data_IF_271923282638
#
_entry.id   IF_271923282638
#
_cell.length_a   1.000
_cell.length_b   1.000
_cell.length_c   1.000
_cell.angle_alpha   90.00
_cell.angle_beta   90.00
_cell.angle_gamma   90.00
#
_symmetry.space_group_name_H-M   'P 1'
#
loop_
_entity.id
_entity.type
_entity.pdbx_description
1 polymer ?
#
# COMPACT_ATOMS: atom_id res chain seq x y z
N UNK A 1 -7.65 -20.41 -20.47
CA UNK A 1 -8.15 -21.07 -19.43
C UNK A 1 -7.75 -20.50 -18.66
N UNK A 2 -8.87 -19.47 -18.42
CA UNK A 2 -8.04 -18.70 -16.80
C UNK A 2 -9.04 -20.25 -15.33
N UNK A 3 -7.74 -20.90 -15.09
CA UNK A 3 -8.13 -21.98 -14.17
C UNK A 3 -8.59 -21.16 -12.69
N UNK A 4 -9.53 -22.77 -11.96
CA UNK A 4 -9.85 -22.38 -10.71
C UNK A 4 -9.14 -22.00 -9.71
N UNK A 5 -8.12 -21.92 -9.76
CA UNK A 5 -6.68 -21.16 -8.80
C UNK A 5 -7.19 -19.56 -8.71
N UNK A 6 -7.78 -18.86 -10.17
CA UNK A 6 -7.64 -17.13 -10.29
C UNK A 6 -8.77 -17.02 -9.37
N UNK A 7 -10.08 -18.22 -9.71
CA UNK A 7 -12.06 -17.24 -8.83
C UNK A 7 -11.70 -18.20 -7.57
N UNK A 8 -10.58 -18.74 -6.95
CA UNK A 8 -10.19 -19.32 -5.39
C UNK A 8 -9.98 -17.61 -4.91
N UNK A 9 -9.59 -16.74 -5.61
CA UNK A 9 -8.27 -16.12 -4.96
C UNK A 9 -9.35 -14.80 -5.15
N UNK A 10 -9.89 -14.49 -6.13
CA UNK A 10 -10.30 -13.10 -6.37
C UNK A 10 -12.23 -12.97 -6.65
N UNK A 11 -12.49 -14.12 -6.99
CA UNK A 11 -13.96 -14.18 -7.34
C UNK A 11 -14.91 -14.90 -6.05
N UNK A 12 -14.12 -15.75 -5.43
CA UNK A 12 -15.21 -16.38 -4.41
C UNK A 12 -15.16 -15.92 -3.07
N UNK A 13 -14.19 -15.76 -2.36
CA UNK A 13 -14.05 -15.30 -1.47
C UNK A 13 -14.57 -14.06 -0.89
N UNK A 14 -14.93 -13.66 -0.01
CA UNK A 14 -14.99 -12.10 0.37
C UNK A 14 -13.93 -11.47 0.82
N UNK A 15 -14.52 -9.74 0.14
CA UNK A 15 -13.44 -8.76 0.63
C UNK A 15 -12.59 -8.75 2.15
N UNK A 16 -13.07 -9.35 2.44
CA UNK A 16 -12.90 -9.42 4.26
C UNK A 16 -11.73 -10.88 4.12
N UNK A 17 -12.24 -11.82 3.67
CA UNK A 17 -11.00 -12.85 3.84
C UNK A 17 -10.22 -12.78 3.20
N UNK A 18 -10.33 -12.17 1.90
CA UNK A 18 -8.94 -11.76 1.08
C UNK A 18 -7.97 -10.91 2.07
N UNK A 19 -8.59 -9.47 2.65
CA UNK A 19 -7.97 -8.75 3.49
C UNK A 19 -7.36 -9.39 4.81
N UNK A 20 -7.64 -9.69 5.59
CA UNK A 20 -7.37 -11.03 6.64
C UNK A 20 -6.10 -11.58 6.04
N UNK A 21 -6.10 -12.07 5.06
CA UNK A 21 -5.15 -13.42 4.13
C UNK A 21 -3.80 -12.62 3.76
N UNK A 22 -4.63 -11.83 3.27
CA UNK A 22 -3.01 -10.28 3.03
C UNK A 22 -2.47 -10.09 4.16
N UNK A 23 -3.59 -9.41 4.84
CA UNK A 23 -2.43 -8.77 6.31
C UNK A 23 -1.70 -9.91 7.14
N UNK A 24 -2.18 -11.27 7.46
CA UNK A 24 -1.34 -12.27 7.83
C UNK A 24 -0.12 -12.62 7.30
N UNK A 25 -0.22 -12.47 5.70
CA UNK A 25 1.30 -12.54 4.74
C UNK A 25 2.56 -11.66 5.03
N UNK A 26 1.85 -10.23 5.58
CA UNK A 26 2.64 -9.29 5.96
C UNK A 26 3.82 -9.64 6.39
N UNK A 27 3.94 -10.08 7.69
CA UNK A 27 5.38 -9.84 8.26
C UNK A 27 6.12 -10.66 7.62
N UNK A 28 5.71 -12.25 6.81
CA UNK A 28 7.04 -12.87 6.60
C UNK A 28 7.37 -12.24 5.29
N UNK A 29 6.90 -11.61 4.37
CA UNK A 29 7.57 -10.51 3.07
C UNK A 29 8.05 -9.89 3.84
N UNK A 30 7.58 -9.06 4.52
CA UNK A 30 8.43 -7.93 5.27
C UNK A 30 9.63 -8.51 5.79
N UNK A 31 9.98 -10.04 6.36
CA UNK A 31 11.42 -10.27 6.79
C UNK A 31 11.98 -10.60 5.30
N UNK A 32 11.94 -10.75 4.23
CA UNK A 32 12.36 -10.66 3.11
C UNK A 32 13.21 -9.56 2.21
N UNK A 33 12.12 -8.48 2.32
CA UNK A 33 12.10 -7.21 2.27
C UNK A 33 13.08 -6.67 2.98
N UNK A 34 13.25 -6.78 4.02
CA UNK A 34 14.08 -6.42 5.10
C UNK A 34 15.17 -6.97 4.94
N UNK A 35 15.75 -8.41 4.25
CA UNK A 35 17.02 -8.77 4.19
C UNK A 35 17.53 -8.17 3.00
N UNK A 36 16.73 -7.96 2.15
CA UNK A 36 17.10 -6.91 0.53
C UNK A 36 17.34 -5.87 1.06
N UNK A 37 16.76 -5.12 2.13
CA UNK A 37 17.02 -3.83 2.33
C UNK A 37 18.50 -3.65 3.01
N UNK A 38 19.03 -4.81 3.76
CA UNK A 38 20.19 -5.45 4.34
C UNK A 38 21.31 -5.00 3.97
N UNK A 39 21.27 -5.34 2.86
CA UNK A 39 22.42 -6.38 1.43
C UNK A 39 22.52 -4.58 1.00
N UNK A 40 21.84 -3.66 1.04
CA UNK A 40 22.06 -2.62 0.41
C UNK A 40 23.23 -1.71 1.01
N UNK A 41 24.40 -1.16 0.15
CA UNK A 41 25.35 -0.32 0.44
C UNK A 41 24.98 0.88 -0.64
N UNK A 42 24.85 2.20 0.08
CA UNK A 42 24.37 3.61 -0.28
C UNK A 42 25.03 4.61 0.37
N UNK A 43 25.88 5.19 -0.28
CA UNK A 43 26.10 7.03 -0.10
C UNK A 43 25.02 7.88 0.29
N UNK A 44 23.80 7.72 -0.17
CA UNK A 44 22.75 8.50 0.05
C UNK A 44 21.34 7.26 1.13
N UNK A 45 20.99 8.39 1.83
CA UNK A 45 19.43 7.55 2.15
C UNK A 45 18.57 7.21 1.20
N UNK A 46 18.06 5.70 1.87
CA UNK A 46 17.60 4.69 0.36
C UNK A 46 15.97 5.17 0.99
N UNK A 47 15.14 5.30 0.16
CA UNK A 47 13.81 5.36 0.15
C UNK A 47 13.30 3.59 -0.29
N UNK A 48 12.52 3.29 0.74
CA UNK A 48 11.85 1.97 0.48
C UNK A 48 10.07 2.22 0.23
N UNK A 49 9.22 1.88 -0.95
CA UNK A 49 8.38 2.04 -0.86
C UNK A 49 7.75 0.61 -1.43
N UNK A 50 6.60 0.61 -0.81
CA UNK A 50 5.32 -1.02 -1.23
C UNK A 50 4.11 -1.29 0.20
N UNK A 51 3.62 -1.87 -0.25
CA UNK A 51 2.08 -2.17 0.27
C UNK A 51 2.71 -2.95 1.71
N UNK A 52 3.46 -3.79 1.12
CA UNK A 52 4.00 -4.40 2.56
C UNK A 52 4.95 -3.92 3.63
N UNK A 53 5.31 -2.80 3.91
CA UNK A 53 5.97 -1.83 4.45
C UNK A 53 4.64 -1.16 5.45
N UNK A 54 4.23 -2.07 6.62
CA UNK A 54 3.44 -1.88 7.59
C UNK A 54 3.82 -0.89 8.36
N UNK A 55 2.79 0.37 9.07
CA UNK A 55 3.30 0.64 10.18
C UNK A 55 3.68 0.12 11.52
N UNK A 56 2.83 -1.41 11.83
CA UNK A 56 3.29 -1.71 12.85
C UNK A 56 4.59 -2.99 12.52
N UNK A 57 5.22 -2.87 11.31
CA UNK A 57 6.03 -3.73 10.70
C UNK A 57 7.31 -2.93 11.37
N UNK A 58 7.32 -1.98 10.81
CA UNK A 58 8.49 -0.70 10.39
C UNK A 58 8.79 -0.24 11.63
N UNK A 59 7.83 0.21 12.59
CA UNK A 59 7.99 1.32 13.73
C UNK A 59 8.78 0.55 14.58
N UNK A 60 8.87 -0.27 15.06
CA UNK A 60 9.71 -1.16 15.91
C UNK A 60 11.37 -1.08 15.38
N UNK A 61 11.79 -0.86 13.72
CA UNK A 61 13.31 -1.33 13.20
C UNK A 61 13.51 0.49 13.01
N UNK A 62 12.62 1.34 12.96
CA UNK A 62 13.23 3.24 13.11
C UNK A 62 13.33 3.63 14.47
N UNK A 63 14.38 4.56 14.33
CA UNK A 63 14.50 5.32 15.54
C UNK A 63 13.31 6.64 15.78
N UNK A 64 12.24 6.88 14.83
CA UNK A 64 11.39 7.58 14.71
C UNK A 64 9.80 7.81 13.91
N UNK A 65 8.94 7.81 14.22
CA UNK A 65 7.89 7.46 13.30
C UNK A 65 7.64 8.65 12.19
N UNK A 66 8.55 9.42 12.26
CA UNK A 66 9.11 10.61 11.18
C UNK A 66 9.82 9.73 10.18
N UNK A 67 10.41 8.95 10.01
CA UNK A 67 10.96 7.78 8.97
C UNK A 67 10.09 7.21 8.30
N UNK A 68 8.71 7.43 8.44
CA UNK A 68 7.84 6.64 8.07
C UNK A 68 7.07 7.33 7.42
N UNK A 69 6.41 7.14 6.15
CA UNK A 69 4.41 8.51 5.91
C UNK A 69 3.75 7.21 5.13
N UNK A 70 2.77 7.08 5.55
CA UNK A 70 1.67 6.58 5.02
C UNK A 70 0.59 7.37 4.09
N UNK A 71 0.98 6.93 2.52
CA UNK A 71 0.18 7.75 1.72
C UNK A 71 -1.32 6.76 1.62
N UNK A 72 -2.36 7.49 1.53
CA UNK A 72 -3.49 6.76 0.99
C UNK A 72 -4.77 7.53 -0.02
N UNK A 73 -5.33 7.19 -0.81
CA UNK A 73 -5.83 8.13 -1.99
C UNK A 73 -7.76 8.27 -0.85
N UNK A 74 -7.93 8.95 -0.91
CA UNK A 74 -9.37 9.05 -0.74
C UNK A 74 -10.33 8.45 -1.44
N UNK A 75 -11.30 7.83 -1.15
CA UNK A 75 -12.94 7.68 -1.75
C UNK A 75 -13.36 7.78 -2.84
N UNK A 76 -13.17 9.09 -3.26
CA UNK A 76 -13.15 10.10 -4.66
C UNK A 76 -12.18 10.04 -5.32
N UNK A 77 -10.71 10.11 -5.12
CA UNK A 77 -9.96 9.92 -5.71
C UNK A 77 -9.78 8.51 -6.43
N UNK A 78 -9.66 7.38 -5.25
CA UNK A 78 -9.89 6.05 -6.31
C UNK A 78 -10.61 5.80 -7.16
N UNK A 79 -12.10 6.21 -6.95
CA UNK A 79 -13.34 6.25 -7.76
C UNK A 79 -12.65 6.77 -8.79
N UNK A 80 -12.09 7.84 -9.57
CA UNK A 80 -11.33 8.86 -10.18
C UNK A 80 -11.02 7.71 -10.78
N UNK A 81 -9.20 6.80 -10.18
CA UNK A 81 -8.42 6.42 -10.55
C UNK A 81 -9.32 4.90 -11.65
N UNK A 82 -9.89 4.31 -11.05
CA UNK A 82 -10.74 2.99 -11.52
C UNK A 82 -11.09 4.04 -12.93
N UNK A 83 -11.77 4.97 -13.11
CA UNK A 83 -12.66 5.06 -14.38
C UNK A 83 -11.62 5.75 -15.02
N UNK A 84 -10.18 6.24 -14.73
CA UNK A 84 -9.52 7.39 -15.90
C UNK A 84 -8.29 6.04 -16.35
N UNK A 85 -7.61 5.90 -15.26
CA UNK A 85 -6.43 4.37 -15.40
C UNK A 85 -6.75 2.84 -15.90
N UNK A 86 -6.35 2.65 -16.88
CA UNK A 86 -6.82 1.08 -17.11
C UNK A 86 -6.23 0.19 -16.34
N UNK A 87 -4.78 0.37 -15.96
CA UNK A 87 -4.13 -0.34 -14.49
C UNK A 87 -5.17 -0.36 -13.24
N UNK A 88 -5.91 0.54 -12.86
CA UNK A 88 -6.62 0.56 -12.02
C UNK A 88 -8.10 -0.30 -11.97
N UNK A 89 -8.74 0.19 -13.12
CA UNK A 89 -9.76 -0.56 -13.43
C UNK A 89 -9.74 -2.18 -13.92
N UNK A 90 -8.78 -2.94 -14.44
CA UNK A 90 -8.61 -4.43 -14.77
C UNK A 90 -7.80 -5.17 -13.90
N UNK A 91 -8.33 -6.34 -13.89
CA UNK A 91 -7.67 -7.47 -13.38
C UNK A 91 -6.64 -8.62 -14.06
N UNK A 92 -5.56 -8.63 -13.65
CA UNK A 92 -4.62 -9.16 -14.70
C UNK A 92 -4.52 -10.49 -15.00
N UNK A 93 -5.74 -11.18 -14.18
CA UNK A 93 -5.84 -12.63 -14.14
C UNK A 93 -7.66 -13.21 -14.95
N UNK A 94 -7.79 -14.13 -15.94
CA UNK A 94 -8.59 -14.43 -16.38
C UNK A 94 -9.48 -15.26 -15.63
N UNK A 95 -10.97 -14.24 -14.70
CA UNK A 95 -11.58 -15.08 -14.08
C UNK A 95 -12.93 -15.14 -14.15
N UNK A 96 -13.56 -16.07 -14.05
CA UNK A 96 -15.42 -16.60 -14.40
C UNK A 96 -15.93 -15.19 -14.30
N UNK A 97 -15.86 -14.53 -13.36
CA UNK A 97 -16.89 -12.96 -12.87
C UNK A 97 -16.32 -12.00 -12.98
N UNK A 98 -15.17 -11.16 -14.04
CA UNK A 98 -14.74 -9.76 -13.82
C UNK A 98 -14.96 -8.85 -13.07
N UNK A 99 -16.26 -8.97 -12.93
CA UNK A 99 -16.87 -7.66 -12.25
C UNK A 99 -17.21 -7.88 -10.75
N UNK A 100 -17.21 -8.70 -10.31
CA UNK A 100 -17.66 -9.21 -9.02
C UNK A 100 -15.94 -9.84 -8.63
N UNK A 101 -14.61 -10.00 -9.46
CA UNK A 101 -13.70 -9.91 -8.82
C UNK A 101 -12.31 -8.58 -8.71
N UNK A 102 -13.24 -7.37 -9.71
CA UNK A 102 -12.83 -5.99 -9.68
C UNK A 102 -13.38 -5.61 -8.37
N UNK A 103 -14.40 -5.87 -8.22
CA UNK A 103 -15.11 -5.21 -7.11
C UNK A 103 -14.55 -5.20 -5.87
N UNK A 104 -14.23 -7.12 -6.00
CA UNK A 104 -13.70 -7.58 -4.54
C UNK A 104 -12.49 -7.11 -4.39
N UNK A 105 -11.33 -6.88 -5.10
CA UNK A 105 -10.19 -6.60 -5.19
C UNK A 105 -10.44 -5.01 -4.67
N UNK A 106 -10.91 -4.06 -4.66
CA UNK A 106 -11.65 -2.61 -4.58
C UNK A 106 -11.49 -2.72 -3.45
N UNK A 107 -12.51 -3.34 -2.87
CA UNK A 107 -13.06 -3.40 -1.51
C UNK A 107 -12.17 -3.76 -0.55
N UNK A 108 -11.29 -4.97 -1.04
CA UNK A 108 -10.36 -5.45 -0.28
C UNK A 108 -8.82 -4.42 0.35
N UNK A 109 -8.85 -4.13 -1.09
CA UNK A 109 -7.81 -3.00 -0.99
C UNK A 109 -7.88 -1.49 -0.53
N UNK A 110 -9.04 -1.30 -0.29
CA UNK A 110 -9.93 0.09 0.87
C UNK A 110 -9.33 -0.85 2.39
N UNK A 111 -9.85 -2.07 2.74
CA UNK A 111 -9.63 -2.34 3.82
C UNK A 111 -8.04 -2.66 4.28
N UNK A 112 -7.43 -2.94 3.60
CA UNK A 112 -5.79 -3.02 3.82
C UNK A 112 -5.45 -1.49 4.36
N UNK A 113 -5.95 -0.76 3.01
CA UNK A 113 -5.52 0.94 3.43
C UNK A 113 -5.94 1.06 4.85
N UNK A 114 -7.31 1.33 5.07
CA UNK A 114 -8.03 1.14 6.30
C UNK A 114 -7.29 0.63 7.41
N UNK A 115 -6.52 -0.03 7.19
CA UNK A 115 -5.92 -0.93 8.53
C UNK A 115 -4.73 -0.58 8.62
N UNK A 116 -3.86 0.42 7.76
CA UNK A 116 -2.46 0.79 7.69
C UNK A 116 -3.05 2.05 7.82
N UNK A 117 -3.83 2.86 8.01
CA UNK A 117 -4.19 4.37 8.26
C UNK A 117 -4.63 3.85 10.04
N UNK A 118 -5.23 3.45 10.45
CA UNK A 118 -5.51 2.97 12.02
C UNK A 118 -4.12 2.50 12.65
N UNK A 119 -3.25 2.00 11.84
CA UNK A 119 -1.86 1.38 12.68
C UNK A 119 -1.01 2.69 12.72
N UNK A 120 -0.81 3.50 11.97
CA UNK A 120 -0.12 4.74 11.62
C UNK A 120 -0.61 5.55 12.63
N UNK A 121 -2.11 5.93 12.77
CA UNK A 121 -2.52 6.83 13.41
C UNK A 121 -2.68 6.49 15.15
N UNK A 122 -2.00 4.93 15.71
CA UNK A 122 -1.91 4.44 16.80
C UNK A 122 -0.56 4.94 17.18
N UNK A 123 0.25 4.49 16.10
CA UNK A 123 2.08 4.85 16.32
C UNK A 123 2.43 6.37 16.28
N UNK A 124 1.50 6.94 15.82
CA UNK A 124 2.47 8.14 15.74
C UNK A 124 2.97 8.58 14.55
N UNK A 125 2.33 7.34 13.49
CA UNK A 125 2.91 8.11 12.03
C UNK A 125 2.08 8.75 11.49
N UNK A 126 2.79 9.84 10.40
CA UNK A 126 1.97 10.58 9.55
C UNK A 126 1.26 9.85 8.18
N UNK A 127 -0.29 10.23 8.76
CA UNK A 127 -0.81 9.93 7.28
C UNK A 127 -0.81 10.90 6.15
N UNK A 128 -0.86 10.34 4.91
CA UNK A 128 -0.89 11.81 4.14
C UNK A 128 -2.26 11.49 3.10
N UNK A 129 -3.52 11.85 3.43
CA UNK A 129 -4.85 11.29 2.41
C UNK A 129 -4.18 12.20 1.00
N UNK A 130 -4.57 11.62 -0.31
CA UNK A 130 -4.05 12.40 -1.65
C UNK A 130 -5.64 12.25 -1.98
N UNK A 131 -6.13 13.25 -2.42
CA UNK A 131 -7.48 13.57 -3.05
C UNK A 131 -7.39 13.91 -4.52
N UNK A 132 -6.26 14.06 -5.28
CA UNK A 132 -5.44 14.81 -6.12
C UNK A 132 -6.10 15.83 -6.45
N UNK A 133 -6.53 16.88 -5.75
CA UNK A 133 -6.45 18.16 -5.67
C UNK A 133 -5.17 18.89 -6.15
N UNK A 134 -3.81 17.97 -5.83
CA UNK A 134 -2.64 18.77 -5.73
C UNK A 134 -1.84 17.73 -7.01
N UNK A 135 -0.95 18.01 -7.41
CA UNK A 135 -0.55 17.10 -8.71
C UNK A 135 0.95 16.27 -7.93
N UNK A 136 1.38 15.96 -8.79
CA UNK A 136 2.59 14.74 -8.27
C UNK A 136 3.79 15.32 -7.80
N UNK A 137 3.92 16.33 -8.29
CA UNK A 137 5.43 17.19 -7.60
C UNK A 137 4.60 18.21 -6.24
N UNK A 138 3.65 18.45 -6.01
CA UNK A 138 3.30 18.87 -5.04
C UNK A 138 3.11 18.20 -3.55
N UNK A 139 2.22 16.52 -4.19
CA UNK A 139 2.61 15.85 -3.61
C UNK A 139 4.10 15.12 -3.08
N UNK A 140 5.10 15.07 -4.04
CA UNK A 140 6.68 14.35 -4.00
C UNK A 140 6.92 16.02 -2.92
N UNK A 141 6.93 17.48 -3.05
CA UNK A 141 7.42 18.60 -1.64
C UNK A 141 6.81 17.95 -0.67
N UNK A 142 5.50 17.22 -0.04
CA UNK A 142 5.14 17.09 1.09
C UNK A 142 5.96 15.80 2.16
N UNK A 143 6.04 15.19 0.68
CA UNK A 143 7.20 13.49 1.32
C UNK A 143 8.44 14.26 1.49
N UNK A 144 9.22 14.99 0.70
CA UNK A 144 10.53 15.43 0.63
C UNK A 144 10.41 16.41 2.17
N UNK A 145 9.43 17.21 2.19
CA UNK A 145 9.59 18.16 3.33
C UNK A 145 9.38 16.96 5.01
N UNK A 146 8.84 15.89 5.04
CA UNK A 146 8.56 14.73 5.95
C UNK A 146 9.88 14.22 6.09
N UNK A 147 11.06 13.83 5.14
CA UNK A 147 12.00 13.43 5.35
C UNK A 147 13.28 14.60 5.49
N UNK A 148 13.11 15.27 5.08
CA UNK A 148 14.07 16.36 5.09
C UNK A 148 15.00 16.33 6.20
N UNK A 149 14.62 15.96 8.26
CA UNK A 149 15.65 16.00 8.79
C UNK A 149 16.50 14.91 8.48
N UNK A 150 16.47 13.76 7.35
CA UNK A 150 16.98 12.75 7.35
C UNK A 150 17.78 12.73 6.06
N UNK A 151 17.63 14.08 5.14
CA UNK A 151 18.51 14.09 3.96
C UNK A 151 19.51 14.88 4.47
N UNK A 152 20.89 14.41 3.24
CA UNK A 152 21.93 15.58 3.81
C UNK A 152 21.82 16.82 2.87
N UNK A 153 22.54 17.60 3.97
CA UNK A 153 22.50 19.32 3.51
C UNK A 153 23.25 19.83 2.39
#
# INVERSE_FOLDING_TARGET
AGGPAADAVWVHPTPEEMAAETLAGFPERFGWALDDLRALVSGRPIIAEGWGLRPELVAPIVDSPRRMIVMVPTPEFRERQVRELPRAGALGHRVSDPARAQANRLARDELVAADAVRAARRLGIRVLEVDGSRDAAAVAEVVADHFGPYLPA
#
